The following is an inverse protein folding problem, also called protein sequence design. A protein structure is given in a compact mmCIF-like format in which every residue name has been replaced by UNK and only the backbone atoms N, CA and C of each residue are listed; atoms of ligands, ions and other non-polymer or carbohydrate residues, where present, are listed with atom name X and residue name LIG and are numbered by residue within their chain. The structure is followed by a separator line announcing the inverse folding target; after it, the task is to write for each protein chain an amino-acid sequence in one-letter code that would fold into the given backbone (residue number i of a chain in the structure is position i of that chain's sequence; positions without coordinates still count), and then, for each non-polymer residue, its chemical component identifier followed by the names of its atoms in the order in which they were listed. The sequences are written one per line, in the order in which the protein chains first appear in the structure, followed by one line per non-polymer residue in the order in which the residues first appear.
data_IF_481601590440
#
_entry.id   IF_481601590440
#
_cell.length_a   1.000
_cell.length_b   1.000
_cell.length_c   1.000
_cell.angle_alpha   90.00
_cell.angle_beta   90.00
_cell.angle_gamma   90.00
#
_symmetry.space_group_name_H-M   'P 1'
#
loop_
_entity.id
_entity.type
_entity.pdbx_description
1 polymer ?
#
# COMPACT_ATOMS: atom_id res chain seq x y z
N UNK A 1 4.54 -17.05 -22.92
CA UNK A 1 4.79 -16.34 -22.71
C UNK A 1 5.63 -15.26 -21.91
N UNK A 2 6.58 -14.59 -22.56
CA UNK A 2 7.61 -13.89 -21.32
C UNK A 2 7.72 -13.21 -19.92
N UNK A 3 8.38 -13.46 -19.36
CA UNK A 3 7.85 -12.29 -17.99
C UNK A 3 7.65 -10.95 -18.56
N UNK A 4 8.23 -10.12 -19.38
CA UNK A 4 8.59 -9.23 -19.76
C UNK A 4 6.72 -8.68 -20.55
N UNK A 5 6.64 -9.97 -21.21
CA UNK A 5 5.65 -9.91 -22.08
C UNK A 5 3.98 -9.89 -20.60
N UNK A 6 4.16 -10.34 -20.18
CA UNK A 6 2.97 -11.11 -18.79
C UNK A 6 3.04 -9.95 -17.88
N UNK A 7 4.32 -8.59 -17.68
CA UNK A 7 4.60 -7.45 -17.20
C UNK A 7 3.49 -6.09 -18.15
N UNK A 8 3.55 -6.24 -19.19
CA UNK A 8 2.89 -5.50 -20.47
C UNK A 8 1.43 -5.58 -20.38
N UNK A 9 1.03 -6.98 -20.40
CA UNK A 9 -0.44 -7.68 -20.72
C UNK A 9 -1.33 -7.41 -18.79
N UNK A 10 -0.32 -7.29 -17.82
CA UNK A 10 -0.99 -7.16 -16.82
C UNK A 10 -0.59 -5.38 -16.17
N UNK A 11 -0.21 -4.46 -17.48
CA UNK A 11 -0.41 -3.08 -17.11
C UNK A 11 0.56 -2.34 -16.41
N UNK A 12 1.79 -2.96 -16.25
CA UNK A 12 2.59 -3.00 -15.08
C UNK A 12 4.15 -2.24 -15.07
N UNK A 13 3.98 -1.53 -16.68
CA UNK A 13 5.25 -1.24 -16.95
C UNK A 13 4.81 0.07 -17.26
N UNK A 14 5.40 1.11 -17.28
CA UNK A 14 5.42 2.48 -17.49
C UNK A 14 6.34 2.80 -18.05
N UNK A 15 7.65 3.26 -17.50
CA UNK A 15 8.93 3.67 -18.30
C UNK A 15 10.09 2.72 -18.02
N UNK A 16 10.89 2.70 -19.11
CA UNK A 16 12.21 1.75 -19.32
C UNK A 16 13.35 2.84 -19.86
N UNK A 17 14.27 2.27 -19.67
CA UNK A 17 15.26 2.61 -19.85
C UNK A 17 15.97 2.21 -21.47
N UNK A 18 15.84 1.27 -21.35
CA UNK A 18 16.43 -0.12 -22.59
C UNK A 18 15.82 -0.81 -22.10
N UNK A 19 15.09 -1.35 -23.36
CA UNK A 19 13.81 -2.13 -23.40
C UNK A 19 14.33 -4.05 -23.64
N UNK A 20 15.24 -4.00 -24.76
CA UNK A 20 15.78 -4.91 -25.34
C UNK A 20 16.96 -5.62 -24.21
N UNK A 21 17.72 -4.64 -23.31
CA UNK A 21 18.30 -5.48 -22.40
C UNK A 21 17.97 -5.81 -21.15
N UNK A 22 16.61 -4.86 -20.62
CA UNK A 22 15.96 -5.20 -19.92
C UNK A 22 15.18 -6.54 -19.95
N UNK A 23 14.58 -6.86 -21.27
CA UNK A 23 13.72 -8.02 -21.10
C UNK A 23 14.93 -9.30 -21.19
N UNK A 24 16.16 -9.15 -21.58
CA UNK A 24 17.31 -10.48 -21.63
C UNK A 24 17.46 -10.70 -20.14
N UNK A 25 17.51 -9.19 -19.22
CA UNK A 25 17.95 -9.79 -17.66
C UNK A 25 17.00 -10.18 -17.04
N UNK A 26 15.54 -9.50 -17.19
CA UNK A 26 14.60 -10.49 -16.66
C UNK A 26 14.06 -11.24 -16.53
N UNK A 27 13.89 -11.45 -18.16
CA UNK A 27 13.44 -12.88 -18.54
C UNK A 27 14.37 -14.33 -18.57
N UNK A 28 15.57 -14.12 -18.33
CA UNK A 28 16.55 -14.95 -18.14
C UNK A 28 17.09 -15.04 -16.71
N UNK A 29 16.37 -14.72 -15.85
CA UNK A 29 16.87 -14.15 -14.44
C UNK A 29 18.21 -13.74 -14.01
N UNK A 30 18.56 -13.10 -14.64
CA UNK A 30 19.98 -12.39 -14.31
C UNK A 30 19.84 -10.94 -14.02
N UNK A 31 18.77 -10.42 -13.65
CA UNK A 31 18.70 -9.34 -12.64
C UNK A 31 18.68 -9.69 -11.82
N UNK A 32 19.57 -8.70 -11.01
CA UNK A 32 19.99 -8.66 -9.55
C UNK A 32 19.20 -6.95 -9.13
N UNK A 33 17.98 -6.74 -8.52
CA UNK A 33 17.91 -5.27 -8.93
C UNK A 33 16.75 -5.25 -7.14
N UNK A 34 16.40 -3.69 -7.15
CA UNK A 34 16.16 -2.78 -5.78
C UNK A 34 14.79 -2.37 -5.83
N UNK A 35 13.97 -1.88 -4.96
CA UNK A 35 13.30 -1.13 -4.82
C UNK A 35 13.74 -0.44 -3.59
N UNK A 36 13.00 0.63 -3.41
CA UNK A 36 13.61 1.47 -1.89
C UNK A 36 12.65 1.35 -1.31
N UNK A 37 12.08 1.99 -0.24
CA UNK A 37 11.01 1.80 0.78
C UNK A 37 11.26 2.89 2.03
N UNK A 38 11.32 4.30 2.10
CA UNK A 38 11.52 5.18 3.42
C UNK A 38 10.48 4.27 4.37
N UNK A 39 10.82 4.48 5.35
CA UNK A 39 10.04 4.13 6.59
C UNK A 39 9.21 5.02 7.14
N UNK A 40 8.26 5.28 6.51
CA UNK A 40 7.50 6.91 7.16
C UNK A 40 6.15 5.99 8.13
N UNK A 41 6.13 4.94 8.43
CA UNK A 41 5.13 4.85 9.07
C UNK A 41 5.76 3.52 9.42
N UNK A 42 5.49 3.10 10.93
CA UNK A 42 5.52 1.31 11.41
C UNK A 42 4.73 0.10 10.81
N UNK A 43 4.00 0.48 9.24
CA UNK A 43 3.64 -0.54 8.49
C UNK A 43 3.62 -0.42 6.80
N UNK A 44 3.64 -0.94 5.69
CA UNK A 44 3.22 -0.80 4.68
C UNK A 44 1.87 -0.90 4.62
N UNK A 45 1.58 -0.40 3.17
CA UNK A 45 0.15 0.37 3.21
C UNK A 45 0.17 -0.39 1.50
N UNK A 46 -1.01 -0.32 0.76
CA UNK A 46 -1.41 -0.98 -0.39
C UNK A 46 -1.20 0.21 -1.52
N UNK A 47 -0.16 1.24 -1.07
CA UNK A 47 0.56 2.13 -1.87
C UNK A 47 1.98 1.71 -2.37
N UNK A 48 2.54 0.29 -1.19
CA UNK A 48 3.76 -0.33 -1.32
C UNK A 48 3.53 -1.50 -2.09
N UNK A 49 2.26 -2.37 -1.64
CA UNK A 49 1.65 -3.24 -2.12
C UNK A 49 1.89 -4.06 -3.81
N UNK A 50 2.23 -2.85 -4.85
CA UNK A 50 2.32 -3.07 -6.22
C UNK A 50 3.61 -3.61 -6.43
N UNK A 51 4.31 -2.79 -5.63
CA UNK A 51 5.79 -3.12 -5.30
C UNK A 51 6.56 -3.96 -5.18
N UNK A 52 5.73 -4.80 -3.95
CA UNK A 52 5.87 -5.64 -3.10
C UNK A 52 5.57 -6.84 -4.51
N UNK A 53 4.19 -6.67 -4.89
CA UNK A 53 3.79 -8.14 -5.81
C UNK A 53 4.83 -8.22 -6.88
N UNK A 54 5.30 -6.75 -7.61
CA UNK A 54 6.15 -6.90 -8.44
C UNK A 54 7.50 -7.81 -8.13
N UNK A 55 8.24 -7.10 -7.20
CA UNK A 55 9.56 -8.09 -6.56
C UNK A 55 9.12 -9.42 -6.29
N UNK A 56 8.04 -10.08 -6.13
CA UNK A 56 7.63 -11.39 -6.12
C UNK A 56 7.34 -11.88 -6.85
N UNK A 57 6.83 -11.23 -7.70
CA UNK A 57 7.03 -11.83 -9.20
C UNK A 57 7.98 -12.17 -10.33
N UNK A 58 8.63 -10.91 -10.49
CA UNK A 58 10.31 -11.26 -10.63
C UNK A 58 11.18 -12.41 -9.63
N UNK A 59 11.03 -12.02 -8.64
CA UNK A 59 11.88 -13.51 -7.66
C UNK A 59 11.11 -15.11 -8.29
N UNK A 60 9.77 -14.77 -8.08
CA UNK A 60 9.18 -16.48 -8.94
C UNK A 60 9.92 -16.83 -9.85
N UNK A 61 10.36 -15.73 -11.12
CA UNK A 61 10.96 -15.90 -12.39
C UNK A 61 12.58 -15.80 -12.08
N UNK A 62 12.86 -16.27 -11.38
CA UNK A 62 14.18 -16.77 -10.69
C UNK A 62 15.70 -15.02 -10.86
N UNK A 63 14.71 -14.00 -10.70
CA UNK A 63 15.72 -12.61 -10.92
C UNK A 63 15.75 -12.67 -8.77
N UNK A 64 16.82 -11.69 -8.08
CA UNK A 64 17.05 -11.77 -7.04
C UNK A 64 16.68 -10.43 -6.80
N UNK A 65 15.41 -10.08 -5.92
CA UNK A 65 15.05 -8.74 -5.34
C UNK A 65 16.18 -8.32 -4.26
N UNK A 66 16.41 -7.06 -4.36
CA UNK A 66 17.30 -6.12 -2.72
C UNK A 66 15.53 -5.42 -2.57
N UNK A 67 15.70 -5.66 -1.35
CA UNK A 67 14.57 -4.97 -0.53
C UNK A 67 15.10 -3.49 0.39
N UNK A 68 15.74 -2.62 -0.46
CA UNK A 68 15.98 -1.36 -0.03
C UNK A 68 15.42 -0.59 1.26
N UNK A 69 16.20 -0.92 2.59
CA UNK A 69 15.57 0.13 3.45
C UNK A 69 15.33 1.19 3.96
N UNK A 70 15.01 2.53 3.54
CA UNK A 70 15.31 4.18 3.94
C UNK A 70 15.86 4.61 4.97
N UNK A 71 16.79 4.01 5.42
CA UNK A 71 16.74 4.31 7.14
C UNK A 71 17.57 5.83 7.28
N UNK A 72 18.57 5.74 5.86
CA UNK A 72 19.37 7.26 5.92
C UNK A 72 18.52 8.12 4.96
N UNK A 73 18.09 7.76 4.07
CA UNK A 73 17.14 9.12 3.21
C UNK A 73 15.51 9.05 3.83
N UNK A 74 15.15 8.10 4.73
CA UNK A 74 13.74 8.33 5.82
C UNK A 74 14.30 9.41 6.72
N UNK A 75 15.78 9.97 7.09
CA UNK A 75 16.03 11.41 7.26
C UNK A 75 15.96 12.73 6.53
N UNK A 76 15.54 12.51 5.55
CA UNK A 76 15.49 13.46 4.66
C UNK A 76 14.42 13.49 4.18
N UNK A 77 14.03 12.65 3.52
CA UNK A 77 11.70 12.56 3.04
C UNK A 77 12.06 12.33 1.60
N UNK A 78 12.12 11.59 0.72
CA UNK A 78 11.73 12.04 -0.72
C UNK A 78 10.46 12.86 -1.10
N UNK A 79 11.31 14.00 -1.79
CA UNK A 79 10.07 15.32 -2.60
C UNK A 79 9.28 14.86 -3.71
N UNK A 80 9.91 13.63 -4.04
CA UNK A 80 8.80 12.89 -5.20
C UNK A 80 7.22 13.08 -5.11
N UNK A 81 6.34 13.67 -5.80
CA UNK A 81 5.18 13.58 -6.04
C UNK A 81 4.34 14.11 -4.46
N UNK A 82 5.01 14.82 -4.14
CA UNK A 82 4.27 15.82 -3.20
C UNK A 82 4.53 17.46 -3.09
N UNK A 83 3.99 17.91 -2.62
CA UNK A 83 3.33 19.69 -2.31
C UNK A 83 4.00 19.83 -1.17
N UNK A 84 4.18 19.26 -0.40
CA UNK A 84 4.70 19.51 1.47
C UNK A 84 6.13 18.76 1.54
N UNK A 85 6.38 19.38 2.36
CA UNK A 85 7.79 18.74 2.89
C UNK A 85 7.55 17.40 3.82
N UNK A 86 7.94 16.64 4.11
CA UNK A 86 7.97 15.32 5.02
C UNK A 86 8.24 16.53 6.15
N UNK A 87 7.36 15.59 7.40
CA UNK A 87 7.74 15.98 8.77
C UNK A 87 9.64 15.18 9.22
N UNK A 88 10.46 15.70 9.60
CA UNK A 88 11.43 14.70 10.53
C UNK A 88 11.13 14.01 11.25
N UNK A 89 11.66 12.57 11.23
CA UNK A 89 11.30 11.92 12.03
C UNK A 89 12.75 11.29 12.54
N UNK A 90 12.51 10.84 14.50
CA UNK A 90 13.75 10.80 14.72
C UNK A 90 14.43 8.94 14.56
N UNK A 91 15.48 9.59 15.01
CA UNK A 91 16.25 8.26 14.52
C UNK A 91 15.87 6.48 15.23
N UNK A 92 15.31 6.88 16.31
CA UNK A 92 15.02 5.94 16.87
C UNK A 92 13.75 5.06 16.22
N UNK A 93 12.72 6.37 15.72
CA UNK A 93 11.03 6.13 15.24
C UNK A 93 12.09 5.01 13.62
N UNK A 94 12.37 5.60 13.07
CA UNK A 94 12.61 5.00 11.63
C UNK A 94 13.26 3.74 12.18
N UNK A 95 14.23 3.64 12.75
CA UNK A 95 15.08 2.43 13.23
C UNK A 95 13.15 1.14 13.77
N UNK A 96 12.73 1.55 14.70
CA UNK A 96 11.67 0.73 14.89
C UNK A 96 10.73 0.33 13.41
N UNK A 97 10.41 1.61 12.84
CA UNK A 97 9.59 1.43 11.49
C UNK A 97 10.23 0.43 10.48
N UNK A 98 11.66 0.45 10.21
CA UNK A 98 12.66 -0.14 9.73
C UNK A 98 12.60 -2.32 10.03
N UNK A 99 12.21 -1.93 10.90
CA UNK A 99 12.53 -3.17 12.01
C UNK A 99 10.51 -4.12 11.34
N UNK A 100 9.54 -3.14 11.66
CA UNK A 100 8.65 -3.44 11.03
C UNK A 100 8.29 -3.74 9.53
N UNK A 101 8.83 -2.63 8.67
CA UNK A 101 8.77 -3.68 6.97
C UNK A 101 10.13 -4.96 6.86
N UNK A 102 10.88 -4.95 7.55
CA UNK A 102 11.56 -6.45 7.50
C UNK A 102 10.57 -7.44 7.81
N UNK A 103 9.93 -7.10 8.80
CA UNK A 103 8.76 -8.14 9.60
C UNK A 103 7.82 -8.65 7.82
N UNK A 104 7.01 -7.76 8.01
CA UNK A 104 6.07 -7.77 7.17
C UNK A 104 6.48 -7.71 5.51
N UNK A 105 7.83 -7.59 4.84
CA UNK A 105 8.41 -7.58 3.86
C UNK A 105 8.35 -9.18 3.33
N UNK A 106 8.69 -10.08 4.74
CA UNK A 106 9.73 -11.60 4.74
C UNK A 106 8.16 -12.50 4.44
N UNK A 107 7.07 -11.77 4.62
CA UNK A 107 5.69 -12.46 4.28
C UNK A 107 5.21 -12.78 2.49
N UNK A 108 5.94 -12.05 1.85
CA UNK A 108 5.91 -11.77 0.33
C UNK A 108 6.91 -12.08 -0.06
N UNK A 109 8.21 -11.59 0.10
CA UNK A 109 9.54 -12.21 -0.44
C UNK A 109 10.66 -13.80 0.28
N UNK A 110 11.17 -14.17 -0.60
CA UNK A 110 11.98 -15.05 0.12
C UNK A 110 13.19 -15.12 0.39
N UNK A 111 13.57 -14.47 1.41
CA UNK A 111 14.90 -13.65 1.88
C UNK A 111 15.99 -14.74 2.23
N UNK A 112 15.41 -16.05 2.17
CA UNK A 112 16.47 -17.19 2.23
C UNK A 112 17.88 -16.85 1.37
N UNK A 113 18.96 -17.89 1.96
CA UNK A 113 19.98 -17.53 1.47
C UNK A 113 20.08 -17.81 -0.08
N UNK A 114 21.03 -16.18 -0.68
CA UNK A 114 21.26 -16.26 -2.18
C UNK A 114 20.05 -15.65 -2.89
N UNK A 115 18.55 -15.46 -2.52
CA UNK A 115 17.07 -15.69 -2.99
C UNK A 115 17.12 -13.93 -3.05
N UNK A 116 16.87 -12.91 -1.84
CA UNK A 116 16.98 -12.16 -1.90
C UNK A 116 18.17 -11.36 -0.60
N UNK A 117 17.89 -9.94 -0.65
CA UNK A 117 18.51 -9.26 0.42
C UNK A 117 17.69 -8.17 0.65
N UNK A 118 18.00 -8.02 1.78
CA UNK A 118 17.53 -6.91 2.75
C UNK A 118 18.41 -5.63 3.61
N UNK A 119 18.13 -4.49 2.96
CA UNK A 119 19.26 -3.87 3.29
C UNK A 119 19.01 -2.45 3.56
N UNK A 120 19.68 -1.32 4.31
CA UNK A 120 19.80 -0.66 4.85
C UNK A 120 20.77 0.32 4.10
N UNK A 121 20.07 1.98 3.56
CA UNK A 121 20.89 2.59 2.93
C UNK A 121 21.68 3.36 4.77
N UNK A 122 21.31 3.53 5.90
CA UNK A 122 22.13 3.59 6.60
C UNK A 122 22.83 3.23 6.84
N UNK A 123 23.46 2.44 6.44
CA UNK A 123 24.60 1.80 6.76
C UNK A 123 26.19 2.10 5.65
N UNK A 124 25.52 2.70 4.94
CA UNK A 124 26.86 3.41 3.78
C UNK A 124 26.48 5.25 4.16
N UNK A 125 25.38 5.63 3.92
CA UNK A 125 24.76 7.49 3.79
C UNK A 125 25.48 8.44 5.17
N UNK A 126 25.42 7.43 6.29
CA UNK A 126 25.41 7.49 7.84
C UNK A 126 27.21 8.31 7.61
N UNK A 127 27.91 7.36 7.03
CA UNK A 127 29.18 7.44 7.54
C UNK A 127 29.83 8.07 6.14
N UNK A 128 29.32 8.42 5.10
CA UNK A 128 29.62 9.57 3.97
C UNK A 128 30.02 10.70 4.12
N UNK A 129 31.65 11.39 3.96
CA UNK A 129 31.85 12.73 3.74
C UNK A 129 31.12 13.27 3.67
N UNK A 130 31.18 14.76 4.00
CA UNK A 130 30.39 15.98 2.71
C UNK A 130 31.11 15.85 1.36
N UNK A 131 32.31 16.01 2.00
CA UNK A 131 33.80 16.70 0.99
C UNK A 131 33.66 15.67 0.12
N UNK A 132 34.11 14.39 0.56
CA UNK A 132 34.24 13.35 -0.79
C UNK A 132 32.98 13.00 -1.46
N UNK A 133 31.21 13.71 -1.13
CA UNK A 133 30.28 13.23 -1.77
C UNK A 133 30.34 14.70 -2.03
N UNK A 134 30.56 15.42 -2.17
CA UNK A 134 30.41 16.79 -2.96
C UNK A 134 31.51 16.20 -4.21
N UNK A 135 32.78 15.88 -3.69
CA UNK A 135 33.51 15.67 -5.11
C UNK A 135 33.67 14.68 -6.03
N UNK A 136 33.07 13.49 -5.42
CA UNK A 136 33.47 12.27 -5.83
C UNK A 136 31.54 11.71 -6.54
N UNK A 137 30.61 12.31 -6.23
CA UNK A 137 29.45 12.21 -6.55
C UNK A 137 28.60 13.32 -7.29
N UNK A 138 29.14 14.72 -6.40
CA UNK A 138 28.21 16.28 -6.77
C UNK A 138 29.17 16.29 -8.32
N UNK A 139 30.11 16.30 -8.45
CA UNK A 139 30.57 16.50 -9.57
C UNK A 139 30.30 16.20 -10.76
N UNK A 140 29.17 14.70 -10.81
CA UNK A 140 28.40 13.90 -11.50
C UNK A 140 27.12 14.74 -11.95
N UNK A 141 26.64 15.42 -11.06
CA UNK A 141 25.11 16.02 -11.03
C UNK A 141 24.84 17.67 -11.58
N UNK A 142 24.43 17.80 -12.52
CA UNK A 142 24.06 19.25 -13.31
C UNK A 142 22.65 20.21 -12.46
N UNK A 143 23.25 21.14 -11.76
CA UNK A 143 22.17 21.71 -10.82
C UNK A 143 20.69 22.16 -11.72
N UNK A 144 21.15 22.61 -13.25
CA UNK A 144 20.55 22.93 -13.52
C UNK A 144 19.26 22.12 -14.36
N UNK A 145 20.08 20.84 -14.58
CA UNK A 145 19.25 19.60 -15.18
C UNK A 145 18.27 18.95 -13.81
N UNK A 146 18.88 19.29 -12.72
CA UNK A 146 17.95 18.55 -11.76
C UNK A 146 17.00 19.45 -11.39
N UNK A 147 17.36 20.74 -11.18
CA UNK A 147 16.31 21.98 -11.24
C UNK A 147 14.66 21.85 -12.40
N UNK A 148 15.59 21.02 -13.53
CA UNK A 148 14.61 20.66 -14.42
C UNK A 148 13.49 19.15 -14.43
N UNK A 149 13.91 18.09 -13.58
CA UNK A 149 13.65 16.97 -13.01
C UNK A 149 12.14 17.31 -12.44
N UNK A 150 11.03 16.47 -12.93
CA UNK A 150 9.94 16.07 -12.87
C UNK A 150 9.96 16.03 -11.11
N UNK A 151 10.28 15.37 -10.38
CA UNK A 151 10.36 15.60 -9.01
C UNK A 151 10.23 16.55 -7.84
N UNK A 152 11.10 17.65 -8.65
CA UNK A 152 11.23 18.86 -8.36
C UNK A 152 10.00 20.02 -8.20
N UNK A 153 9.63 19.54 -9.34
CA UNK A 153 8.90 21.04 -10.28
C UNK A 153 7.41 21.61 -9.31
N UNK A 154 7.06 20.18 -8.84
CA UNK A 154 5.70 20.49 -7.69
C UNK A 154 6.25 21.44 -6.29
N UNK A 155 7.34 21.17 -5.91
CA UNK A 155 8.21 21.57 -4.28
C UNK A 155 8.67 23.05 -4.98
N UNK A 156 8.85 23.16 -6.49
CA UNK A 156 9.64 24.62 -6.80
C UNK A 156 8.88 26.14 -6.18
N UNK A 157 7.47 25.39 -6.84
CA UNK A 157 5.84 26.28 -6.86
C UNK A 157 6.23 26.64 -5.19
N UNK A 158 6.56 26.23 -3.75
CA UNK A 158 6.41 26.26 -2.76
C UNK A 158 7.59 26.30 -2.09
N UNK A 159 8.80 26.59 -2.31
CA UNK A 159 9.86 26.47 -2.06
C UNK A 159 11.01 24.93 -1.59
N UNK A 160 11.55 24.48 -2.64
CA UNK A 160 11.91 23.50 -2.13
C UNK A 160 13.45 23.93 -1.45
N UNK A 161 13.89 22.75 -0.18
CA UNK A 161 14.86 23.08 0.50
C UNK A 161 15.76 22.47 0.15
N UNK A 162 17.41 22.92 0.66
CA UNK A 162 18.55 21.88 -0.05
C UNK A 162 18.59 20.73 0.55
N UNK A 163 17.69 20.28 1.72
CA UNK A 163 17.63 19.09 2.42
C UNK A 163 16.86 18.59 0.91
N UNK A 164 16.11 18.97 0.91
CA UNK A 164 15.10 18.01 -0.36
C UNK A 164 15.64 18.04 -1.47
N UNK A 165 16.75 18.71 -1.63
CA UNK A 165 17.34 18.60 -3.34
C UNK A 165 18.57 17.75 -3.49
N UNK A 166 18.99 17.30 -2.02
CA UNK A 166 19.49 16.41 -1.96
C UNK A 166 19.12 15.14 -2.36
N UNK A 167 18.00 14.78 -1.94
CA UNK A 167 17.20 13.19 -1.97
C UNK A 167 17.43 12.42 -3.16
N UNK A 168 17.21 13.19 -4.84
CA UNK A 168 18.03 12.52 -5.94
C UNK A 168 19.83 11.54 -5.96
N UNK A 169 20.60 12.70 -4.64
CA UNK A 169 21.88 12.53 -5.00
C UNK A 169 21.78 11.40 -4.20
N UNK A 170 21.70 11.22 -3.16
CA UNK A 170 21.39 10.20 -2.34
C UNK A 170 20.84 8.71 -2.82
N UNK A 171 19.69 9.11 -3.57
CA UNK A 171 19.04 8.02 -4.49
C UNK A 171 20.03 7.21 -5.73
N UNK A 172 20.50 8.47 -6.02
CA UNK A 172 21.52 7.92 -6.99
C UNK A 172 22.80 7.09 -6.44
N UNK A 173 23.48 7.45 -5.25
CA UNK A 173 24.34 6.78 -4.85
C UNK A 173 23.90 5.76 -3.81
N UNK A 174 22.46 5.42 -3.82
CA UNK A 174 22.19 4.14 -3.05
C UNK A 174 22.44 3.03 -4.27
N UNK A 175 21.95 3.45 -5.47
CA UNK A 175 21.88 2.62 -6.99
C UNK A 175 23.44 1.96 -7.40
N UNK A 176 24.08 3.45 -7.22
CA UNK A 176 25.67 2.84 -7.19
C UNK A 176 26.69 2.09 -6.27
N UNK A 177 26.06 2.19 -4.78
CA UNK A 177 26.62 1.60 -3.85
C UNK A 177 26.30 0.30 -3.84
N UNK A 178 24.76 0.04 -4.31
CA UNK A 178 24.17 -1.50 -4.60
C UNK A 178 25.13 -2.33 -5.88
N UNK A 179 25.11 -1.30 -7.04
CA UNK A 179 25.96 -2.32 -7.68
C UNK A 179 27.36 -2.68 -7.67
N UNK A 180 28.18 -1.57 -6.83
CA UNK A 180 29.37 -1.80 -6.52
C UNK A 180 29.19 -3.51 -5.35
N UNK A 181 28.61 -3.42 -4.45
CA UNK A 181 28.15 -4.29 -3.15
C UNK A 181 27.72 -6.17 -3.56
N UNK A 182 26.54 -5.34 -4.30
CA UNK A 182 25.92 -6.52 -4.65
C UNK A 182 25.41 -6.82 -6.32
N UNK A 183 26.10 -6.12 -6.91
CA UNK A 183 26.13 -6.26 -8.70
C UNK A 183 24.42 -6.16 -8.87
N UNK A 184 24.15 -4.94 -8.43
CA UNK A 184 22.32 -4.81 -8.24
C UNK A 184 22.65 -3.60 -9.71
N UNK A 185 22.03 -4.83 -10.47
CA UNK A 185 22.00 -3.93 -12.20
C UNK A 185 20.63 -3.45 -12.87
N UNK A 186 19.78 -3.36 -12.11
CA UNK A 186 18.32 -2.54 -11.71
C UNK A 186 17.82 -2.10 -11.04
N UNK A 187 17.21 -0.96 -11.29
CA UNK A 187 16.04 -0.78 -10.27
C UNK A 187 14.83 -0.70 -10.71
N UNK A 188 13.85 -0.81 -9.88
CA UNK A 188 12.24 -0.55 -10.39
C UNK A 188 12.08 0.48 -9.52
N UNK A 189 10.30 1.22 -9.18
CA UNK A 189 10.24 2.05 -8.55
C UNK A 189 9.18 2.72 -9.38
N UNK A 190 7.91 3.18 -8.31
CA UNK A 190 6.62 4.06 -9.27
C UNK A 190 7.15 4.94 -9.99
N UNK A 191 6.32 5.52 -11.02
CA UNK A 191 6.79 6.44 -12.25
C UNK A 191 6.72 7.66 -11.57
N UNK A 192 6.42 8.40 -10.50
CA UNK A 192 6.95 9.17 -9.72
C UNK A 192 8.51 9.29 -9.51
N UNK A 193 9.32 8.09 -9.30
CA UNK A 193 10.64 8.42 -9.02
C UNK A 193 11.79 8.19 -10.25
N UNK A 194 11.20 8.38 -11.86
CA UNK A 194 11.72 7.98 -12.93
C UNK A 194 13.33 9.02 -12.90
N UNK A 195 13.13 10.56 -12.71
CA UNK A 195 13.95 11.30 -12.57
C UNK A 195 15.09 11.17 -11.94
N UNK A 196 15.04 10.34 -10.37
CA UNK A 196 15.43 9.82 -9.40
C UNK A 196 16.75 8.59 -9.97
N UNK A 197 15.56 7.58 -10.49
CA UNK A 197 16.54 6.82 -10.99
C UNK A 197 17.36 6.81 -11.83
N UNK A 198 16.89 7.89 -13.47
CA UNK A 198 17.80 8.24 -14.29
C UNK A 198 18.77 8.79 -13.45
N UNK A 199 19.21 9.42 -12.17
CA UNK A 199 20.17 9.90 -11.97
C UNK A 199 21.27 8.54 -11.13
N UNK A 200 20.65 7.43 -11.20
CA UNK A 200 21.51 6.30 -10.41
C UNK A 200 22.06 5.91 -11.73
N UNK A 201 21.68 5.39 -12.61
CA UNK A 201 21.96 4.86 -13.84
C UNK A 201 23.08 5.59 -14.24
N UNK A 202 23.10 7.18 -14.73
CA UNK A 202 23.93 7.94 -15.03
C UNK A 202 25.51 7.83 -14.15
N UNK A 203 24.84 8.35 -12.71
CA UNK A 203 26.42 7.87 -11.79
C UNK A 203 26.78 6.57 -11.92
N UNK A 204 26.30 5.25 -12.23
CA UNK A 204 27.10 4.50 -12.16
C UNK A 204 27.85 4.43 -13.71
N UNK A 205 27.30 4.56 -14.89
CA UNK A 205 27.71 5.12 -16.27
C UNK A 205 28.61 6.06 -15.86
N UNK A 206 28.58 6.93 -15.36
CA UNK A 206 29.84 8.01 -14.94
C UNK A 206 31.18 7.04 -14.45
N UNK A 207 30.85 6.63 -13.20
CA UNK A 207 32.06 6.33 -12.42
C UNK A 207 32.19 5.17 -12.40
N UNK A 208 32.00 3.90 -13.24
CA UNK A 208 32.39 3.10 -13.13
C UNK A 208 32.71 2.38 -14.80
N UNK A 209 32.28 3.18 -15.85
CA UNK A 209 31.87 2.87 -17.44
C UNK A 209 30.81 1.56 -17.73
N UNK A 210 30.00 1.58 -16.57
CA UNK A 210 29.13 -0.02 -16.84
C UNK A 210 27.36 0.57 -16.64
N UNK A 211 26.69 -0.32 -17.77
CA UNK A 211 25.05 0.11 -17.77
C UNK A 211 24.88 -0.93 -16.57
N UNK A 212 23.21 0.19 -16.26
CA UNK A 212 22.31 -0.19 -15.10
C UNK A 212 20.94 0.36 -15.72
N UNK A 213 20.13 -0.69 -15.35
CA UNK A 213 18.90 0.10 -15.86
C UNK A 213 18.09 0.31 -15.06
N UNK A 214 16.84 0.98 -15.78
CA UNK A 214 15.56 1.19 -15.08
C UNK A 214 14.34 0.98 -15.59
N UNK A 215 13.51 0.73 -14.44
CA UNK A 215 12.10 0.45 -15.11
C UNK A 215 10.86 1.10 -14.16
N UNK A 216 10.05 1.57 -14.77
CA UNK A 216 8.93 2.22 -13.64
C UNK A 216 7.68 1.69 -14.10
N UNK A 217 7.00 1.56 -12.59
CA UNK A 217 5.56 0.16 -12.63
C UNK A 217 4.44 2.05 -12.63
N UNK A 218 3.80 1.58 -13.44
CA UNK A 218 1.89 2.01 -13.30
C UNK A 218 1.58 2.80 -11.76
N UNK A 219 1.50 3.40 -11.46
CA UNK A 219 0.63 4.36 -10.54
C UNK A 219 -1.02 3.52 -10.32
N UNK A 220 -0.78 2.97 -9.21
CA UNK A 220 -2.24 2.37 -8.83
C UNK A 220 -3.48 3.20 -8.69
N UNK A 221 -3.75 3.56 -9.54
CA UNK A 221 -4.54 4.70 -9.53
C UNK A 221 -6.10 4.08 -10.00
N UNK A 222 -7.13 4.86 -9.33
CA UNK A 222 -8.48 4.49 -9.17
C UNK A 222 -8.95 5.16 -10.45
N UNK A 223 -10.27 4.72 -10.87
CA UNK A 223 -11.05 5.54 -12.36
C UNK A 223 -11.35 6.89 -12.27
N UNK A 224 -11.42 7.65 -10.87
CA UNK A 224 -11.11 8.90 -10.52
C UNK A 224 -9.53 9.92 -10.95
N UNK A 225 -8.77 9.39 -10.73
CA UNK A 225 -6.95 9.51 -10.67
C UNK A 225 -6.69 9.67 -9.32
N UNK A 226 -7.11 9.13 -8.58
CA UNK A 226 -6.78 9.18 -7.14
C UNK A 226 -5.60 7.71 -6.81
N UNK A 227 -4.87 8.26 -6.28
CA UNK A 227 -3.83 6.71 -5.72
C UNK A 227 -4.86 5.76 -4.78
N UNK A 228 -4.93 4.89 -5.30
CA UNK A 228 -5.54 3.67 -4.00
C UNK A 228 -4.77 3.75 -3.14
N UNK A 229 -5.15 3.17 -1.84
CA UNK A 229 -5.13 2.35 -0.82
C UNK A 229 -5.06 3.71 0.44
N UNK A 230 -6.08 4.67 0.19
CA UNK A 230 -6.25 5.70 1.03
C UNK A 230 -7.79 5.87 0.99
N UNK A 231 -8.60 5.87 2.50
CA UNK A 231 -9.82 6.03 2.85
C UNK A 231 -9.86 7.32 3.19
N UNK A 232 -11.12 7.50 3.98
CA UNK A 232 -11.18 8.69 4.74
C UNK A 232 -11.18 8.73 6.32
N UNK A 233 -10.52 7.64 6.43
CA UNK A 233 -10.43 6.99 7.48
C UNK A 233 -8.52 7.01 7.81
N UNK A 234 -7.93 6.96 6.43
CA UNK A 234 -6.26 6.92 5.98
C UNK A 234 -5.89 5.87 5.55
N UNK A 235 -4.80 5.63 5.87
CA UNK A 235 -3.84 4.47 4.64
C UNK A 235 -4.43 3.29 5.08
N UNK A 236 -4.83 2.22 4.31
CA UNK A 236 -4.86 0.99 4.18
C UNK A 236 -3.66 0.22 4.57
N UNK A 237 -3.70 -0.67 5.55
CA UNK A 237 -2.61 -1.41 6.72
C UNK A 237 -2.28 -2.53 6.02
N UNK A 238 -1.05 -3.00 5.94
CA UNK A 238 -0.87 -4.91 5.39
C UNK A 238 -0.78 -5.25 6.80
N UNK A 239 -0.23 -4.66 8.07
CA UNK A 239 -0.44 -5.00 9.66
C UNK A 239 -1.87 -4.84 9.58
N UNK A 240 -2.15 -6.31 10.37
CA UNK A 240 -3.90 -6.74 10.87
C UNK A 240 -3.81 -5.94 11.62
N UNK A 241 -3.02 -5.60 12.75
CA UNK A 241 -3.53 -4.77 13.89
C UNK A 241 -3.88 -3.42 13.38
N UNK A 242 -3.57 -3.04 12.77
CA UNK A 242 -4.12 -1.39 12.47
C UNK A 242 -5.03 -1.58 11.02
N UNK A 243 -5.29 -2.29 10.20
CA UNK A 243 -6.35 -2.83 9.16
C UNK A 243 -6.83 -4.27 9.40
N UNK A 244 -7.30 -4.48 10.41
CA UNK A 244 -8.14 -5.82 10.40
C UNK A 244 -8.12 -6.76 9.09
N UNK A 245 -7.91 -7.76 8.80
CA UNK A 245 -7.97 -9.11 7.51
C UNK A 245 -9.42 -9.03 7.01
N UNK A 246 -10.40 -8.39 7.69
CA UNK A 246 -11.78 -8.35 7.05
C UNK A 246 -11.90 -7.59 6.59
N UNK A 247 -11.22 -6.03 7.36
CA UNK A 247 -11.21 -4.40 6.82
C UNK A 247 -10.67 -4.10 5.38
N UNK A 248 -9.44 -5.17 5.33
CA UNK A 248 -8.69 -5.14 4.51
C UNK A 248 -9.51 -5.89 2.91
N UNK A 249 -9.90 -7.13 3.35
CA UNK A 249 -10.95 -7.74 2.00
C UNK A 249 -12.43 -6.87 1.87
N UNK A 250 -12.57 -6.27 2.63
CA UNK A 250 -13.71 -5.20 2.67
C UNK A 250 -13.63 -4.03 1.42
N UNK A 251 -12.29 -3.51 1.95
CA UNK A 251 -11.30 -2.54 0.88
C UNK A 251 -12.00 -3.03 -0.27
N UNK A 252 -10.97 -4.17 -0.69
CA UNK A 252 -10.96 -4.72 -2.11
C UNK A 252 -12.34 -4.66 -2.62
N UNK A 253 -13.30 -5.51 -1.79
CA UNK A 253 -14.82 -5.83 -2.08
C UNK A 253 -15.87 -4.72 -2.63
N UNK A 254 -15.26 -3.47 -2.10
CA UNK A 254 -15.86 -2.64 -2.29
C UNK A 254 -15.26 -1.20 -3.31
N UNK A 255 -13.90 -1.79 -4.01
CA UNK A 255 -14.22 -1.20 -5.22
C UNK A 255 -14.76 -0.38 -6.69
N UNK A 256 -14.92 0.42 -7.10
CA UNK A 256 -15.61 0.59 -8.24
C UNK A 256 -15.37 -0.58 -9.29
N UNK A 257 -16.78 -0.71 -9.56
CA UNK A 257 -17.02 -1.37 -11.37
C UNK A 257 -15.77 -1.43 -12.15
N UNK A 258 -15.76 -0.27 -12.39
CA UNK A 258 -14.57 0.47 -13.18
C UNK A 258 -12.94 -0.07 -13.16
N UNK A 259 -12.58 0.05 -11.98
CA UNK A 259 -11.71 -0.88 -11.31
C UNK A 259 -11.48 -1.97 -11.14
N UNK A 260 -12.11 -3.14 -10.99
CA UNK A 260 -11.97 -4.12 -10.13
C UNK A 260 -10.74 -4.70 -11.05
N UNK A 261 -11.42 -5.15 -12.46
CA UNK A 261 -10.89 -5.97 -13.47
C UNK A 261 -9.18 -5.27 -13.47
N UNK A 262 -9.18 -4.10 -13.81
CA UNK A 262 -7.47 -3.50 -13.55
C UNK A 262 -6.53 -4.28 -12.25
N UNK A 263 -7.65 -3.94 -11.10
CA UNK A 263 -6.73 -4.09 -9.99
C UNK A 263 -6.66 -6.00 -9.98
N UNK A 264 -7.39 -6.62 -10.93
CA UNK A 264 -7.27 -8.01 -10.51
C UNK A 264 -6.14 -8.00 -11.16
N UNK A 265 -5.54 -7.88 -13.02
CA UNK A 265 -4.73 -7.89 -13.57
C UNK A 265 -3.43 -7.69 -12.83
N UNK A 266 -3.43 -6.43 -12.13
CA UNK A 266 -2.00 -5.82 -11.89
C UNK A 266 -1.85 -6.49 -10.82
N UNK A 267 -2.59 -6.59 -9.67
CA UNK A 267 -2.24 -6.82 -8.18
C UNK A 267 -2.44 -8.74 -7.53
N UNK A 268 -2.95 -9.40 -8.74
CA UNK A 268 -3.58 -10.84 -8.06
C UNK A 268 -2.08 -11.51 -8.81
N UNK A 269 -2.18 -13.08 -8.72
CA UNK A 269 -1.35 -13.43 -9.37
C UNK A 269 -1.97 -15.05 -9.93
N UNK A 270 -3.27 -14.68 -10.22
CA UNK A 270 -4.39 -14.96 -11.29
C UNK A 270 -3.36 -15.36 -12.61
N UNK A 271 -3.65 -16.69 -13.43
CA UNK A 271 -3.30 -16.47 -14.71
C UNK A 271 -3.82 -15.93 -15.52
N UNK A 272 -3.30 -15.12 -16.65
CA UNK A 272 -4.07 -13.69 -17.79
C UNK A 272 -4.85 -14.87 -18.14
N UNK A 273 -5.10 -15.67 -18.92
CA UNK A 273 -6.63 -16.44 -19.27
C UNK A 273 -7.63 -16.72 -18.70
N UNK A 274 -7.40 -16.92 -17.37
CA UNK A 274 -8.88 -16.77 -16.12
C UNK A 274 -9.28 -15.16 -16.18
N UNK A 275 -8.31 -13.88 -16.25
CA UNK A 275 -8.81 -12.77 -16.72
C UNK A 275 -9.01 -12.24 -17.44
N UNK A 276 -8.93 -12.95 -18.42
CA UNK A 276 -9.07 -12.23 -20.04
C UNK A 276 -10.49 -12.89 -20.06
N UNK A 277 -11.05 -13.96 -19.50
CA UNK A 277 -12.22 -14.40 -19.43
C UNK A 277 -13.04 -13.10 -18.35
N UNK A 278 -12.70 -12.75 -18.00
CA UNK A 278 -13.49 -11.64 -16.90
C UNK A 278 -13.64 -10.53 -17.68
N UNK A 279 -13.19 -10.38 -18.76
CA UNK A 279 -13.12 -8.53 -19.43
C UNK A 279 -14.21 -8.62 -19.88
N UNK A 280 -15.24 -9.43 -20.59
CA UNK A 280 -16.38 -9.42 -20.83
C UNK A 280 -17.22 -9.22 -19.48
N UNK A 281 -17.21 -9.50 -18.37
CA UNK A 281 -18.02 -9.75 -17.33
C UNK A 281 -18.98 -8.63 -17.04
N UNK A 282 -19.98 -7.92 -16.93
CA UNK A 282 -21.04 -7.06 -16.97
C UNK A 282 -22.16 -6.86 -15.17
N UNK A 283 -22.57 -6.26 -14.83
CA UNK A 283 -23.16 -6.11 -13.65
C UNK A 283 -23.34 -7.07 -12.80
N UNK A 284 -23.85 -8.05 -12.03
CA UNK A 284 -23.31 -8.84 -10.82
C UNK A 284 -22.62 -9.63 -11.14
N UNK A 285 -22.02 -10.14 -12.36
CA UNK A 285 -20.44 -10.74 -12.40
C UNK A 285 -19.05 -9.99 -11.88
N UNK A 286 -19.32 -8.65 -12.39
CA UNK A 286 -18.58 -7.43 -10.88
C UNK A 286 -18.53 -7.87 -10.35
N UNK A 287 -19.34 -7.78 -9.44
CA UNK A 287 -19.52 -8.63 -8.16
C UNK A 287 -18.92 -9.58 -7.46
N UNK A 288 -19.00 -10.84 -8.10
CA UNK A 288 -17.88 -11.89 -8.50
C UNK A 288 -16.24 -11.63 -8.69
N UNK A 289 -15.98 -10.63 -9.40
CA UNK A 289 -14.77 -10.25 -9.56
C UNK A 289 -14.44 -9.68 -8.50
N UNK A 290 -15.14 -9.01 -7.59
CA UNK A 290 -14.45 -8.16 -6.67
C UNK A 290 -14.39 -9.12 -5.24
N UNK A 291 -15.40 -10.03 -5.54
CA UNK A 291 -14.85 -11.02 -4.49
C UNK A 291 -13.99 -11.86 -4.44
N UNK A 292 -13.33 -12.30 -5.96
CA UNK A 292 -12.07 -12.88 -6.02
C UNK A 292 -11.51 -11.92 -6.20
N UNK A 293 -11.46 -10.72 -6.32
CA UNK A 293 -10.27 -9.47 -6.04
C UNK A 293 -9.78 -9.63 -3.75
N UNK A 294 -11.05 -9.24 -3.46
CA UNK A 294 -11.00 -9.49 -2.44
C UNK A 294 -10.10 -10.67 -1.73
N UNK A 295 -10.46 -12.11 -1.95
CA UNK A 295 -10.12 -12.96 -1.39
C UNK A 295 -9.04 -13.12 -1.93
N UNK A 296 -8.12 -13.10 -3.39
CA UNK A 296 -6.86 -13.16 -4.05
C UNK A 296 -5.99 -12.20 -3.06
N UNK A 297 -6.13 -10.81 -2.76
CA UNK A 297 -5.49 -10.13 -2.45
C UNK A 297 -5.17 -10.22 -0.43
N UNK A 298 -6.50 -10.31 0.30
CA UNK A 298 -6.03 -10.85 1.66
C UNK A 298 -5.56 -12.36 2.08
N UNK A 299 -5.65 -13.14 0.83
CA UNK A 299 -4.88 -14.02 1.22
C UNK A 299 -3.46 -13.86 0.93
N UNK A 300 -3.18 -13.14 -0.19
CA UNK A 300 -1.45 -12.98 -0.02
C UNK A 300 -0.99 -11.98 1.29
N UNK A 301 -1.92 -11.48 1.82
CA UNK A 301 -1.39 -10.54 2.79
C UNK A 301 -1.23 -11.31 4.32
N UNK A 302 -2.37 -12.07 4.00
CA UNK A 302 -3.16 -12.30 5.90
C UNK A 302 -3.08 -13.94 5.89
N UNK A 303 -2.76 -14.43 4.75
CA UNK A 303 -3.11 -15.98 4.39
C UNK A 303 -4.31 -16.33 4.07
N UNK A 304 -4.64 -17.92 3.85
CA UNK A 304 -5.73 -18.48 3.27
C UNK A 304 -6.74 -18.16 4.35
N UNK A 305 -6.56 -18.65 5.13
CA UNK A 305 -7.67 -19.41 6.95
C UNK A 305 -8.37 -17.52 6.79
N UNK A 306 -7.64 -16.49 6.93
CA UNK A 306 -7.97 -15.36 7.28
C UNK A 306 -8.45 -14.81 5.88
N UNK A 307 -8.28 -14.72 4.54
CA UNK A 307 -8.80 -15.02 3.87
C UNK A 307 -10.64 -15.30 3.59
N UNK A 308 -10.70 -16.31 4.07
CA UNK A 308 -11.66 -17.40 4.25
C UNK A 308 -12.54 -16.94 4.98
N UNK A 309 -12.19 -16.51 6.46
CA UNK A 309 -12.66 -16.01 7.35
C UNK A 309 -13.48 -14.83 6.75
N UNK A 310 -12.68 -13.79 6.61
CA UNK A 310 -13.18 -12.42 5.83
C UNK A 310 -14.21 -12.83 4.57
N UNK A 311 -14.13 -13.70 3.84
CA UNK A 311 -15.05 -13.86 3.11
C UNK A 311 -16.50 -14.39 3.27
N UNK A 312 -16.39 -15.71 4.43
CA UNK A 312 -17.79 -16.24 5.04
C UNK A 312 -18.45 -15.06 5.67
N UNK A 313 -17.75 -14.27 6.57
CA UNK A 313 -18.18 -13.20 7.32
C UNK A 313 -18.97 -12.11 6.36
N UNK A 314 -17.84 -11.68 5.23
CA UNK A 314 -18.47 -10.82 4.42
C UNK A 314 -19.86 -11.45 3.15
N UNK A 315 -19.74 -12.57 2.98
CA UNK A 315 -21.17 -13.20 2.32
C UNK A 315 -22.02 -13.19 3.28
N UNK A 316 -21.84 -13.53 4.74
CA UNK A 316 -23.05 -13.75 5.86
C UNK A 316 -23.82 -11.98 5.71
N UNK A 317 -23.09 -11.37 6.11
CA UNK A 317 -23.64 -9.85 6.00
C UNK A 317 -24.61 -9.35 4.95
N UNK A 318 -24.13 -9.79 3.80
CA UNK A 318 -24.92 -9.58 2.23
C UNK A 318 -26.27 -10.46 2.79
N UNK A 319 -26.35 -11.89 2.82
CA UNK A 319 -27.62 -12.91 3.14
C UNK A 319 -28.59 -12.65 4.14
N UNK A 320 -28.17 -11.23 5.19
CA UNK A 320 -28.70 -11.24 6.60
C UNK A 320 -28.97 -12.14 7.60
N UNK A 321 -27.67 -13.04 7.21
CA UNK A 321 -27.48 -13.89 8.75
C UNK A 321 -27.09 -13.59 10.01
N UNK A 322 -27.48 -13.67 10.89
CA UNK A 322 -26.60 -12.95 12.08
C UNK A 322 -25.45 -13.57 12.96
N UNK A 323 -24.62 -14.86 11.99
CA UNK A 323 -23.06 -14.90 12.86
C UNK A 323 -22.38 -14.88 11.85
N UNK A 324 -21.60 -13.31 11.99
CA UNK A 324 -20.12 -13.76 11.61
C UNK A 324 -19.17 -13.28 12.71
N UNK A 325 -18.66 -14.31 12.75
CA UNK A 325 -17.42 -14.92 13.78
C UNK A 325 -16.73 -14.01 14.00
N UNK A 326 -16.30 -13.24 12.63
CA UNK A 326 -15.04 -12.16 12.37
C UNK A 326 -15.18 -10.86 11.91
N UNK A 327 -16.63 -10.37 12.47
CA UNK A 327 -17.11 -8.48 12.03
C UNK A 327 -16.35 -7.79 13.14
N UNK A 328 -15.89 -6.71 12.68
CA UNK A 328 -15.35 -5.65 14.00
C UNK A 328 -16.39 -6.11 14.61
N UNK A 329 -16.10 -5.87 15.92
CA UNK A 329 -16.64 -5.90 17.06
C UNK A 329 -16.67 -4.73 18.27
N UNK A 330 -17.45 -3.99 18.38
CA UNK A 330 -17.63 -2.66 19.58
C UNK A 330 -17.90 -3.29 21.24
N UNK A 331 -17.55 -3.07 21.74
CA UNK A 331 -18.52 -3.26 23.43
C UNK A 331 -18.54 -2.05 23.45
N UNK A 332 -20.02 -1.95 24.03
CA UNK A 332 -20.40 -0.91 25.12
C UNK A 332 -20.29 -0.78 26.42
N UNK A 333 -19.69 -0.26 26.92
CA UNK A 333 -19.61 0.05 28.38
C UNK A 333 -21.15 0.65 29.62
N UNK A 334 -20.80 -0.03 30.67
CA UNK A 334 -21.98 1.04 31.52
C UNK A 334 -21.86 2.69 31.24
N UNK A 335 -20.14 3.01 30.89
CA UNK A 335 -20.31 4.42 31.13
C UNK A 335 -21.09 4.93 29.74
N UNK A 336 -21.29 4.30 28.77
CA UNK A 336 -21.95 4.98 27.40
C UNK A 336 -23.79 4.90 27.36
N UNK A 337 -24.18 3.94 28.99
CA UNK A 337 -25.66 4.64 28.91
C UNK A 337 -25.95 5.69 29.94
N UNK A 338 -27.48 6.00 29.36
CA UNK A 338 -27.70 7.14 30.20
C UNK A 338 -29.22 6.45 31.18
N UNK A 339 -29.28 6.46 32.25
CA UNK A 339 -30.34 6.07 32.34
C UNK A 339 -30.69 4.31 32.97
N UNK A 340 -29.84 3.82 32.15
CA UNK A 340 -29.63 2.21 31.98
C UNK A 340 -29.99 1.91 30.33
N UNK A 341 -29.70 2.72 29.44
CA UNK A 341 -29.70 3.01 28.26
C UNK A 341 -29.62 3.49 27.20
N UNK A 342 -28.89 3.52 25.82
CA UNK A 342 -28.22 4.13 25.00
C UNK A 342 -28.79 3.84 24.19
N UNK A 343 -29.29 5.37 23.24
CA UNK A 343 -30.13 5.84 21.77
C UNK A 343 -29.42 4.86 20.88
N UNK A 344 -30.26 5.42 19.62
CA UNK A 344 -28.80 4.44 18.56
C UNK A 344 -28.23 5.49 18.09
N UNK A 345 -28.12 6.93 18.33
CA UNK A 345 -26.97 7.86 18.20
C UNK A 345 -25.71 7.71 18.72
N UNK A 346 -26.28 7.42 20.20
CA UNK A 346 -24.82 6.81 21.10
C UNK A 346 -24.39 5.93 20.75
N UNK A 347 -25.24 4.87 20.47
CA UNK A 347 -24.69 3.81 19.67
C UNK A 347 -23.56 3.56 18.30
N UNK A 348 -24.25 4.44 17.43
CA UNK A 348 -22.93 4.80 16.54
C UNK A 348 -21.77 5.76 16.14
N UNK A 349 -21.86 6.65 17.90
CA UNK A 349 -20.34 7.44 18.02
C UNK A 349 -19.51 6.04 19.20
N UNK A 350 -20.28 5.54 19.91
CA UNK A 350 -19.36 4.86 20.90
C UNK A 350 -18.76 3.36 19.97
N UNK A 351 -19.48 3.24 19.07
CA UNK A 351 -19.14 1.90 18.08
C UNK A 351 -17.91 2.84 16.77
N UNK A 352 -18.13 4.27 16.89
CA UNK A 352 -17.07 4.56 15.99
C UNK A 352 -17.65 4.48 14.65
N UNK A 353 -18.66 4.09 14.35
CA UNK A 353 -19.75 3.95 12.91
C UNK A 353 -19.63 5.39 12.47
N UNK A 354 -20.27 6.39 13.74
CA UNK A 354 -20.19 7.70 13.19
C UNK A 354 -19.31 8.91 14.11
N UNK A 355 -18.46 9.77 13.82
CA UNK A 355 -17.55 10.91 14.11
C UNK A 355 -18.41 11.56 15.32
N UNK A 356 -19.46 11.88 15.01
CA UNK A 356 -20.58 12.89 16.18
C UNK A 356 -21.75 12.21 16.17
N UNK A 357 -22.55 12.55 17.73
CA UNK A 357 -23.95 12.40 17.37
C UNK A 357 -24.57 13.39 16.21
N UNK A 358 -24.24 14.20 15.88
CA UNK A 358 -24.79 15.00 15.23
C UNK A 358 -24.48 14.40 13.28
N UNK A 359 -23.66 13.77 13.00
CA UNK A 359 -23.52 12.87 11.67
C UNK A 359 -24.48 11.69 11.99
N UNK A 360 -24.20 10.67 13.51
CA UNK A 360 -25.26 9.86 13.30
C UNK A 360 -26.83 10.62 13.42
N UNK A 361 -26.92 11.74 13.36
CA UNK A 361 -28.82 11.96 13.43
C UNK A 361 -28.91 12.11 12.16
N UNK A 362 -27.97 12.66 11.11
CA UNK A 362 -28.29 12.61 9.82
C UNK A 362 -28.48 11.58 8.79
N UNK A 363 -27.60 10.52 9.58
CA UNK A 363 -27.61 9.41 8.71
C UNK A 363 -29.04 8.21 9.07
N UNK A 364 -29.35 8.31 10.45
CA UNK A 364 -30.75 7.38 11.01
C UNK A 364 -31.76 8.23 10.32
N UNK A 365 -31.84 9.77 10.35
CA UNK A 365 -32.78 10.31 10.01
C UNK A 365 -33.20 10.20 8.48
N UNK A 366 -31.58 9.87 7.29
CA UNK A 366 -31.95 9.74 6.02
C UNK A 366 -32.11 8.41 5.64
N UNK A 367 -32.54 7.35 7.04
CA UNK A 367 -32.45 5.96 6.74
C UNK A 367 -31.45 5.12 6.25
N UNK A 368 -30.63 5.61 6.70
CA UNK A 368 -28.73 4.96 6.39
C UNK A 368 -28.33 4.06 7.62
N UNK A 369 -29.60 4.04 8.61
CA UNK A 369 -29.27 2.97 9.58
C UNK A 369 -29.65 2.01 9.40
N UNK A 370 -28.99 0.40 10.34
CA UNK A 370 -29.98 -0.85 10.48
C UNK A 370 -29.15 -1.19 11.60
N UNK A 371 -30.19 -1.92 12.19
CA UNK A 371 -30.16 -2.96 13.31
C UNK A 371 -30.56 -4.53 13.08
N UNK A 372 -29.44 -5.24 13.23
CA UNK A 372 -29.85 -6.80 12.53
C UNK A 372 -30.64 -6.49 11.44
N UNK A 373 -30.23 -5.82 10.39
CA UNK A 373 -30.98 -5.46 9.04
C UNK A 373 -32.24 -4.98 9.08
N UNK A 374 -32.93 -4.39 9.90
CA UNK A 374 -34.08 -3.49 10.07
C UNK A 374 -33.59 -1.78 10.27
N UNK A 375 -34.22 -1.22 9.04
CA UNK A 375 -33.81 0.03 9.44
C UNK A 375 -34.37 0.57 10.67
N UNK A 376 -33.41 1.66 11.18
CA UNK A 376 -33.30 2.57 12.24
C UNK A 376 -33.86 3.87 11.43
N UNK A 377 -34.87 4.98 11.74
CA UNK A 377 -34.77 5.92 11.56
C UNK A 377 -35.66 7.08 12.53
N UNK A 378 -36.09 6.66 13.67
CA UNK A 378 -36.44 6.98 14.51
C UNK A 378 -35.17 7.25 15.45
N UNK A 379 -34.63 8.47 15.57
CA UNK A 379 -33.40 9.00 16.44
C UNK A 379 -33.51 8.78 18.18
N UNK A 380 -34.71 8.45 18.29
CA UNK A 380 -34.83 8.36 20.05
C UNK A 380 -35.01 6.63 20.45
N UNK A 381 -34.67 6.11 19.37
CA UNK A 381 -34.65 4.33 19.43
C UNK A 381 -33.71 4.57 20.55
N UNK A 382 -34.20 3.34 21.66
CA UNK A 382 -32.90 3.16 22.71
C UNK A 382 -32.77 1.51 22.35
N UNK A 383 -31.67 1.04 23.43
CA UNK A 383 -31.03 -0.02 23.62
C UNK A 383 -30.67 -0.10 25.32
N UNK A 384 -31.03 -1.51 26.02
CA UNK A 384 -30.71 -1.87 26.85
C UNK A 384 -29.19 -2.96 26.54
N UNK A 385 -28.74 -2.71 28.27
CA UNK A 385 -27.90 -3.95 27.74
C UNK A 385 -28.31 -5.56 27.30
N UNK A 386 -29.23 -5.66 27.60
CA UNK A 386 -29.87 -6.93 27.45
C UNK A 386 -29.78 -7.47 26.06
N UNK A 387 -30.57 -6.25 25.12
CA UNK A 387 -30.34 -5.84 23.70
C UNK A 387 -28.85 -6.54 22.72
N UNK A 388 -27.96 -6.42 23.68
CA UNK A 388 -26.65 -6.81 23.12
C UNK A 388 -26.48 -8.08 23.66
N UNK A 389 -26.77 -9.05 24.39
CA UNK A 389 -26.41 -10.20 25.13
C UNK A 389 -25.87 -10.81 23.79
N UNK A 390 -26.53 -10.80 23.13
CA UNK A 390 -25.82 -12.19 22.06
C UNK A 390 -25.21 -11.30 20.98
N UNK A 391 -25.14 -10.20 20.98
CA UNK A 391 -24.31 -9.61 19.79
C UNK A 391 -25.41 -9.10 19.10
N UNK A 392 -25.56 -7.53 18.58
CA UNK A 392 -26.09 -6.80 17.53
C UNK A 392 -25.98 -6.38 16.53
N UNK A 393 -25.88 -6.64 14.82
CA UNK A 393 -24.98 -5.90 13.78
C UNK A 393 -25.92 -4.90 13.51
N UNK A 394 -24.78 -3.35 13.92
CA UNK A 394 -25.11 -2.39 13.88
C UNK A 394 -24.61 -1.61 12.55
N UNK A 395 -25.17 -1.04 11.12
CA UNK A 395 -24.70 -1.01 9.96
C UNK A 395 -25.28 0.49 9.56
N UNK A 396 -24.02 1.35 9.10
CA UNK A 396 -24.06 2.73 8.42
C UNK A 396 -23.96 3.20 7.15
N UNK A 397 -25.22 2.92 6.37
CA UNK A 397 -24.79 2.90 5.04
C UNK A 397 -24.88 1.83 4.28
N UNK A 398 -23.65 1.53 2.89
CA UNK A 398 -23.61 0.35 2.57
C UNK A 398 -21.96 -0.17 2.82
N UNK A 399 -21.49 0.19 3.41
CA UNK A 399 -19.94 0.25 3.94
C UNK A 399 -19.58 0.26 5.15
N UNK A 400 -20.39 0.92 6.36
CA UNK A 400 -19.73 0.41 7.79
C UNK A 400 -20.47 -0.21 8.53
N UNK A 401 -20.29 -1.00 9.01
CA UNK A 401 -21.04 -1.99 10.19
C UNK A 401 -20.06 -2.72 11.38
N UNK A 402 -20.66 -2.93 12.53
CA UNK A 402 -19.75 -3.66 13.17
C UNK A 402 -21.09 -4.45 14.29
N UNK A 403 -20.07 -5.67 14.80
CA UNK A 403 -21.11 -6.23 15.70
C UNK A 403 -21.09 -5.70 17.14
N UNK A 404 -21.82 -5.25 17.99
CA UNK A 404 -22.10 -4.48 19.11
C UNK A 404 -22.42 -5.34 20.37
N UNK A 405 -21.48 -5.86 20.96
CA UNK A 405 -21.91 -6.41 22.47
C UNK A 405 -21.57 -5.45 23.60
N UNK A 406 -22.49 -6.07 24.87
CA UNK A 406 -22.19 -5.17 25.98
C UNK A 406 -21.12 -5.64 26.82
N UNK A 407 -20.39 -5.22 27.47
CA UNK A 407 -19.48 -5.85 28.15
C UNK A 407 -20.45 -5.79 30.00
N UNK A 408 -20.26 -6.89 30.38
CA UNK A 408 -21.16 -7.12 31.59
C UNK A 408 -20.24 -6.70 32.97
#
# INVERSE_FOLDING_TARGET
MTLYDELVARGLIAQVTDEEEIKELINNGKATFYIGFDPTADSLHVGHFMALCLMKRLQMAGNRPIALIGGGTGMIGDPSGRTDMRQMMTPETIQHNCDCFKEQMSKFIDFSEGKALMVNNADWLMDLNYIDVLREVGAHFSVNRMLTAECYKQRMEKGLSFLEFNYMIMQSYDFYALYQKYGCNMQFGGDDQWSNMLGGTELIRRKLGKDAYAMTITLLLNSEGKKMGKTQSGAVWLDPNKTSPFDFYQYWRNVADADVLKCIRMLTFLPLEEIDKMDSWEGSQLNQAKEILAFELTKLVHGEEEAKKAQDSSRTLFSGGRNAENMPTAVLKESDLRDGSIDILGVLVATGLCASRSEARRNTEQGGVSVDGEKVQDIHTSYTPQDFAEGKVVKRGKKKFCKVNFES
#
